data_IF_367473531867
#
_entry.id   IF_367473531867
#
_cell.length_a   1.000
_cell.length_b   1.000
_cell.length_c   1.000
_cell.angle_alpha   90.00
_cell.angle_beta   90.00
_cell.angle_gamma   90.00
#
_symmetry.space_group_name_H-M   'P 1'
#
loop_
_entity.id
_entity.type
_entity.pdbx_description
1 polymer ?
#
# COMPACT_ATOMS: atom_id res chain seq x y z
N UNK A 1 -29.72 26.02 8.44
CA UNK A 1 -29.95 25.11 7.88
C UNK A 1 -28.92 25.21 6.66
N UNK A 2 -27.73 24.26 7.04
CA UNK A 2 -26.59 24.55 6.01
C UNK A 2 -26.60 23.54 5.04
N UNK A 3 -27.30 23.96 3.70
CA UNK A 3 -27.74 23.31 2.40
C UNK A 3 -26.91 22.08 1.71
N UNK A 4 -25.73 21.78 2.33
CA UNK A 4 -24.49 21.17 2.13
C UNK A 4 -23.91 20.17 2.64
N UNK A 5 -24.64 19.74 3.99
CA UNK A 5 -23.99 18.73 4.66
C UNK A 5 -23.95 17.13 3.50
N UNK A 6 -23.60 16.68 3.12
CA UNK A 6 -23.49 15.81 2.31
C UNK A 6 -23.84 14.75 2.72
N UNK A 7 -25.28 14.24 2.67
CA UNK A 7 -26.34 13.13 3.31
C UNK A 7 -25.59 12.03 3.47
N UNK A 8 -25.52 11.65 4.01
CA UNK A 8 -25.35 9.63 3.71
C UNK A 8 -26.03 8.95 3.33
N UNK A 9 -25.37 8.03 2.43
CA UNK A 9 -26.32 7.12 1.18
C UNK A 9 -26.44 6.32 1.92
N UNK A 10 -26.15 6.00 2.99
CA UNK A 10 -25.82 4.31 3.97
C UNK A 10 -27.02 4.25 4.39
N UNK A 11 -27.85 3.15 4.46
CA UNK A 11 -29.32 2.74 5.25
C UNK A 11 -28.95 1.46 5.80
N UNK A 12 -28.13 1.15 6.59
CA UNK A 12 -28.04 0.16 7.11
C UNK A 12 -28.39 -0.32 8.65
N UNK A 13 -28.71 -1.08 8.72
CA UNK A 13 -29.59 -2.11 9.59
C UNK A 13 -28.49 -2.95 10.44
N UNK A 14 -27.80 -2.85 11.89
CA UNK A 14 -27.30 -3.72 12.73
C UNK A 14 -27.20 -4.99 12.17
N UNK A 15 -28.47 -5.59 11.74
CA UNK A 15 -28.62 -6.91 11.57
C UNK A 15 -27.69 -7.50 10.22
N UNK A 16 -27.93 -5.87 9.35
CA UNK A 16 -27.11 -6.76 7.91
C UNK A 16 -25.40 -6.65 8.05
N UNK A 17 -25.02 -5.79 9.23
CA UNK A 17 -23.75 -5.89 9.34
C UNK A 17 -22.84 -7.06 9.99
N UNK A 18 -22.65 -7.83 9.05
CA UNK A 18 -22.03 -9.31 9.15
C UNK A 18 -20.28 -9.18 9.37
N UNK A 19 -20.16 -9.06 10.64
CA UNK A 19 -18.55 -9.20 10.69
C UNK A 19 -17.79 -10.29 10.39
N UNK A 20 -16.89 -10.78 9.51
CA UNK A 20 -15.81 -12.07 9.70
C UNK A 20 -15.19 -12.06 10.82
N UNK A 21 -15.06 -12.95 11.56
CA UNK A 21 -14.34 -13.84 12.07
C UNK A 21 -12.66 -12.88 11.89
N UNK A 22 -11.61 -12.38 12.82
CA UNK A 22 -10.41 -11.98 12.82
C UNK A 22 -9.83 -13.05 12.26
N UNK A 23 -9.69 -14.12 12.72
CA UNK A 23 -9.07 -15.65 12.52
C UNK A 23 -9.37 -16.21 11.01
N UNK A 24 -10.35 -16.17 10.89
CA UNK A 24 -10.83 -15.94 9.39
C UNK A 24 -10.53 -15.06 8.29
N UNK A 25 -10.48 -14.01 8.39
CA UNK A 25 -9.58 -12.88 7.84
C UNK A 25 -8.18 -13.36 7.91
N UNK A 26 -7.17 -13.53 8.70
CA UNK A 26 -5.92 -13.97 8.96
C UNK A 26 -5.67 -14.63 7.98
N UNK A 27 -6.35 -15.82 8.31
CA UNK A 27 -6.45 -17.28 7.71
C UNK A 27 -6.15 -17.28 6.34
N UNK A 28 -7.56 -16.40 5.64
CA UNK A 28 -7.49 -16.42 4.13
C UNK A 28 -6.38 -15.75 3.80
N UNK A 29 -5.83 -14.32 4.49
CA UNK A 29 -5.28 -13.52 4.02
C UNK A 29 -3.40 -14.35 3.98
N UNK A 30 -3.17 -15.53 5.07
CA UNK A 30 -2.17 -16.56 4.71
C UNK A 30 -2.53 -17.27 3.94
N UNK A 31 -3.58 -18.10 3.66
CA UNK A 31 -3.43 -18.97 2.57
C UNK A 31 -3.27 -18.26 1.14
N UNK A 32 -3.61 -16.84 1.09
CA UNK A 32 -3.58 -16.13 0.08
C UNK A 32 -1.74 -15.94 -0.03
N UNK A 33 -0.76 -15.68 0.75
CA UNK A 33 0.15 -15.18 0.87
C UNK A 33 1.06 -16.06 0.90
N UNK A 34 0.87 -17.11 1.71
CA UNK A 34 2.11 -18.31 1.48
C UNK A 34 2.25 -18.95 0.39
N UNK A 35 0.97 -19.75 -0.24
CA UNK A 35 1.47 -20.34 -1.43
C UNK A 35 2.12 -19.76 -2.94
N UNK A 36 1.75 -18.61 -3.10
CA UNK A 36 2.53 -17.69 -3.75
C UNK A 36 3.76 -17.75 -3.73
N UNK A 37 4.52 -17.81 -2.52
CA UNK A 37 6.02 -17.21 -2.18
C UNK A 37 6.62 -18.04 -1.71
N UNK A 38 6.05 -19.52 -1.02
CA UNK A 38 6.96 -20.43 -0.77
C UNK A 38 7.12 -22.24 -1.49
N UNK A 39 8.20 -22.48 -1.83
CA UNK A 39 8.80 -23.33 -2.66
C UNK A 39 8.21 -23.53 -4.12
N UNK A 40 8.39 -22.27 -4.70
CA UNK A 40 8.58 -21.31 -5.72
C UNK A 40 10.12 -21.37 -6.48
N UNK A 41 10.18 -21.07 -7.77
CA UNK A 41 11.55 -20.97 -8.10
C UNK A 41 10.88 -19.91 -9.17
N UNK A 42 11.89 -18.74 -9.47
CA UNK A 42 11.53 -17.56 -10.42
C UNK A 42 11.27 -18.60 -12.03
N UNK A 43 9.93 -18.07 -12.49
CA UNK A 43 9.80 -18.87 -14.03
C UNK A 43 9.28 -18.00 -14.68
N UNK A 44 8.91 -16.78 -14.15
CA UNK A 44 8.27 -15.90 -15.52
C UNK A 44 9.47 -15.06 -15.89
N UNK A 45 9.65 -14.52 -17.12
CA UNK A 45 10.80 -13.59 -17.74
C UNK A 45 11.09 -12.57 -17.17
N UNK A 46 10.27 -11.87 -16.27
CA UNK A 46 10.22 -10.94 -15.45
C UNK A 46 10.31 -11.05 -14.19
N UNK A 47 10.43 -11.97 -13.64
CA UNK A 47 10.82 -12.85 -12.23
C UNK A 47 12.04 -12.87 -12.39
N UNK A 48 12.36 -13.67 -13.39
CA UNK A 48 13.66 -14.21 -14.03
C UNK A 48 15.25 -13.17 -13.78
N UNK A 49 14.43 -11.97 -14.85
CA UNK A 49 15.13 -10.61 -14.98
C UNK A 49 15.26 -9.85 -13.59
N UNK A 50 13.98 -9.96 -12.52
CA UNK A 50 14.34 -9.00 -11.44
C UNK A 50 15.52 -10.06 -10.54
N UNK A 51 15.17 -10.79 -10.37
CA UNK A 51 16.18 -11.69 -9.58
C UNK A 51 17.41 -11.89 -10.35
N UNK A 52 17.46 -11.79 -11.64
CA UNK A 52 18.89 -11.14 -11.99
C UNK A 52 19.73 -10.47 -11.87
N UNK A 53 19.05 -9.36 -11.70
CA UNK A 53 19.48 -7.81 -11.17
C UNK A 53 19.56 -7.63 -10.35
N UNK A 54 18.92 -8.53 -9.08
CA UNK A 54 19.08 -8.23 -7.17
C UNK A 54 20.51 -8.86 -6.97
N UNK A 55 21.10 -10.74 -7.91
CA UNK A 55 21.82 -11.30 -7.50
C UNK A 55 22.94 -10.66 -8.26
N UNK A 56 23.03 -10.16 -9.44
CA UNK A 56 24.00 -9.03 -10.11
C UNK A 56 24.68 -7.90 -8.92
N UNK A 57 23.68 -7.21 -8.06
CA UNK A 57 23.91 -6.20 -6.99
C UNK A 57 24.42 -7.01 -6.11
N UNK A 58 23.84 -8.36 -4.98
CA UNK A 58 24.53 -8.92 -4.42
C UNK A 58 25.76 -9.69 -4.32
N UNK A 59 25.71 -10.47 -5.41
CA UNK A 59 27.13 -11.45 -5.70
C UNK A 59 27.94 -11.04 -6.87
N UNK A 60 28.52 -9.38 -7.24
CA UNK A 60 29.14 -9.22 -8.45
C UNK A 60 30.12 -10.17 -8.68
N UNK A 61 30.11 -10.49 -9.96
CA UNK A 61 31.36 -11.63 -10.46
C UNK A 61 33.02 -10.62 -10.08
N UNK A 62 33.72 -11.31 -10.05
CA UNK A 62 35.53 -10.78 -9.76
C UNK A 62 35.47 -10.20 -10.82
N UNK A 63 35.71 -8.59 -10.38
CA UNK A 63 36.34 -7.48 -11.60
C UNK A 63 34.96 -7.03 -11.98
N UNK A 64 33.85 -6.78 -11.98
CA UNK A 64 33.02 -6.15 -11.99
C UNK A 64 32.59 -5.30 -11.15
N UNK A 65 32.76 -3.76 -11.58
CA UNK A 65 32.14 -2.39 -11.17
C UNK A 65 30.46 -2.37 -10.57
N UNK A 66 30.09 -2.73 -9.47
CA UNK A 66 28.92 -2.46 -9.12
C UNK A 66 28.24 -0.98 -8.86
N UNK A 67 27.71 -1.07 -9.46
CA UNK A 67 26.35 0.31 -9.20
C UNK A 67 25.18 -0.11 -8.63
N UNK A 68 24.56 0.59 -7.57
CA UNK A 68 23.83 0.58 -6.74
C UNK A 68 21.88 1.28 -7.90
N UNK A 69 23.13 2.56 -8.10
CA UNK A 69 22.24 3.89 -8.60
C UNK A 69 21.44 3.12 -10.04
N UNK A 70 22.61 2.31 -10.84
CA UNK A 70 22.52 1.69 -12.64
C UNK A 70 23.02 0.33 -12.20
N UNK A 71 21.75 -0.61 -11.72
CA UNK A 71 21.99 -2.03 -11.95
C UNK A 71 22.44 -2.29 -13.69
N UNK A 72 23.17 -3.14 -13.25
CA UNK A 72 23.19 -4.26 -14.87
C UNK A 72 23.26 -5.50 -14.96
N UNK A 73 22.49 -5.96 -15.85
CA UNK A 73 22.70 -7.37 -16.08
C UNK A 73 22.77 -7.85 -17.23
N UNK A 74 24.48 -8.29 -17.23
CA UNK A 74 24.81 -8.74 -19.06
C UNK A 74 25.18 -7.66 -19.61
N UNK A 75 25.59 -6.55 -18.75
CA UNK A 75 25.83 -4.94 -19.75
C UNK A 75 24.37 -4.34 -19.95
N UNK A 76 23.41 -4.91 -19.59
CA UNK A 76 22.03 -3.48 -19.68
C UNK A 76 21.56 -3.17 -18.83
N UNK A 77 21.13 -2.50 -18.50
CA UNK A 77 20.78 -1.30 -17.44
C UNK A 77 19.37 -1.66 -17.18
N UNK A 78 18.62 -1.81 -16.00
CA UNK A 78 17.22 -1.97 -15.89
C UNK A 78 16.21 -0.90 -16.17
N UNK A 79 15.40 -1.12 -17.14
CA UNK A 79 14.85 -0.14 -17.55
C UNK A 79 13.47 0.63 -17.23
N UNK A 80 13.06 0.29 -15.85
CA UNK A 80 12.19 1.04 -15.27
C UNK A 80 12.24 1.79 -14.11
N UNK A 81 14.00 1.73 -13.90
CA UNK A 81 14.47 2.59 -13.02
C UNK A 81 14.16 2.27 -11.31
N UNK A 82 13.51 1.42 -11.08
CA UNK A 82 12.88 0.61 -9.59
C UNK A 82 13.98 0.14 -9.11
N UNK A 83 14.65 1.08 -8.47
CA UNK A 83 16.13 0.73 -7.38
C UNK A 83 15.59 0.09 -6.52
N UNK A 84 14.36 0.47 -5.49
CA UNK A 84 13.90 -0.18 -4.35
C UNK A 84 13.73 -1.33 -4.50
N UNK A 85 12.89 -2.01 -5.04
CA UNK A 85 12.63 -3.79 -5.36
C UNK A 85 14.01 -4.14 -5.54
N UNK A 86 14.33 -3.93 -6.22
CA UNK A 86 16.01 -4.33 -6.30
C UNK A 86 17.06 -4.31 -5.49
N UNK A 87 17.28 -3.31 -4.93
CA UNK A 87 17.80 -3.01 -3.32
C UNK A 87 17.34 -4.18 -2.33
N UNK A 88 16.02 -4.11 -1.98
CA UNK A 88 15.86 -4.59 -0.73
C UNK A 88 15.64 -6.13 -1.40
N UNK A 89 15.52 -6.93 -2.48
CA UNK A 89 16.17 -8.44 -2.54
C UNK A 89 17.04 -8.32 -2.71
N UNK A 90 18.22 -8.08 -3.32
CA UNK A 90 19.93 -7.82 -3.04
C UNK A 90 20.28 -7.99 -1.67
N UNK A 91 19.62 -6.95 -0.78
CA UNK A 91 20.17 -7.19 0.34
C UNK A 91 19.81 -8.10 1.22
N UNK A 92 18.51 -8.88 1.46
CA UNK A 92 18.48 -10.22 1.82
C UNK A 92 18.96 -11.17 1.12
N UNK A 93 19.22 -11.10 0.12
CA UNK A 93 20.61 -11.72 -0.81
C UNK A 93 21.98 -12.63 -0.82
N UNK A 94 22.37 -10.69 0.17
CA UNK A 94 23.47 -11.05 0.50
C UNK A 94 23.28 -11.59 2.46
N UNK A 95 22.82 -11.26 2.54
CA UNK A 95 22.17 -11.95 4.22
C UNK A 95 21.84 -13.41 3.63
N UNK A 96 21.38 -14.26 3.35
CA UNK A 96 21.38 -15.20 2.85
C UNK A 96 22.93 -16.41 2.79
N UNK A 97 22.16 -17.41 3.25
CA UNK A 97 23.29 -18.59 2.83
C UNK A 97 23.52 -19.14 1.17
N UNK A 98 24.65 -19.76 0.94
CA UNK A 98 24.32 -20.09 -0.27
C UNK A 98 23.63 -21.47 -0.59
N UNK A 99 22.38 -20.81 -1.71
CA UNK A 99 21.56 -21.82 -1.86
C UNK A 99 20.28 -21.10 -1.52
N UNK A 100 20.17 -20.58 -0.65
CA UNK A 100 18.76 -19.64 -0.64
C UNK A 100 18.83 -18.41 -1.10
N UNK A 101 18.80 -17.87 -2.30
CA UNK A 101 19.48 -16.69 -2.84
C UNK A 101 17.40 -16.38 -3.48
N UNK A 102 17.04 -17.16 -3.79
CA UNK A 102 16.09 -17.11 -4.48
C UNK A 102 14.70 -16.96 -3.61
N UNK A 103 14.48 -17.79 -2.25
CA UNK A 103 14.24 -17.76 -0.73
C UNK A 103 13.87 -16.29 -0.38
N UNK A 104 15.19 -15.67 -0.23
CA UNK A 104 15.73 -14.63 0.38
C UNK A 104 15.16 -13.35 -0.33
N UNK A 105 15.11 -13.33 -1.77
CA UNK A 105 14.65 -12.20 -2.75
C UNK A 105 13.13 -12.17 -2.44
N UNK A 106 12.29 -13.01 -2.11
CA UNK A 106 11.09 -13.06 -2.27
C UNK A 106 10.64 -12.67 -0.67
N UNK A 107 11.57 -12.57 0.71
CA UNK A 107 10.98 -12.00 1.54
C UNK A 107 10.37 -10.87 1.69
N UNK A 108 11.20 -9.34 1.22
CA UNK A 108 10.89 -8.78 1.25
C UNK A 108 9.41 -8.19 0.52
N UNK A 109 9.56 -9.36 -0.50
CA UNK A 109 7.93 -9.21 -1.66
C UNK A 109 6.66 -9.56 -0.62
N UNK A 110 7.28 -10.45 0.31
CA UNK A 110 5.98 -11.22 0.84
C UNK A 110 5.57 -10.54 2.00
N UNK A 111 6.89 -9.71 2.51
CA UNK A 111 6.32 -8.36 3.73
C UNK A 111 5.43 -7.16 3.40
N UNK A 112 5.84 -6.76 1.87
CA UNK A 112 4.67 -5.93 1.21
C UNK A 112 4.18 -6.36 0.52
N UNK A 113 3.20 -7.79 0.26
CA UNK A 113 2.08 -7.82 -0.11
C UNK A 113 0.80 -7.81 1.32
N UNK A 114 1.93 -8.23 2.44
CA UNK A 114 1.29 -7.99 3.86
C UNK A 114 0.79 -6.75 4.33
N UNK A 115 2.11 -5.90 4.37
CA UNK A 115 1.44 -5.00 4.22
C UNK A 115 0.56 -4.21 3.53
N UNK A 116 0.28 -4.68 1.87
CA UNK A 116 -0.58 -3.86 1.25
C UNK A 116 -2.03 -4.55 1.65
N UNK A 117 -2.31 -5.62 1.94
CA UNK A 117 -3.07 -6.63 2.72
C UNK A 117 -3.34 -5.31 3.89
N UNK A 118 -2.89 -5.32 4.67
CA UNK A 118 -2.83 -3.79 6.06
C UNK A 118 -3.01 -2.76 5.61
N UNK A 119 -2.53 -2.44 5.05
CA UNK A 119 -2.99 -0.65 4.81
C UNK A 119 -4.28 -0.62 4.11
N UNK A 120 -4.63 -1.46 2.76
CA UNK A 120 -5.86 -1.20 2.38
C UNK A 120 -7.03 -1.57 3.28
N UNK A 121 -6.81 -2.67 4.79
CA UNK A 121 -7.78 -2.68 5.28
C UNK A 121 -8.28 -1.48 6.66
N UNK A 122 -6.94 -0.52 6.55
CA UNK A 122 -6.46 0.06 7.22
C UNK A 122 -6.85 1.98 6.74
N UNK A 123 -6.78 2.26 5.68
CA UNK A 123 -7.27 2.51 4.75
C UNK A 123 -8.70 2.70 4.83
N UNK A 124 -9.11 1.21 3.92
CA UNK A 124 -10.57 1.50 4.24
C UNK A 124 -11.45 1.82 5.33
N UNK A 125 -11.29 0.96 6.48
CA UNK A 125 -11.88 1.17 7.93
C UNK A 125 -11.80 2.88 8.51
N UNK A 126 -10.24 3.59 8.13
CA UNK A 126 -10.58 5.06 8.18
C UNK A 126 -11.24 6.09 7.63
N UNK A 127 -11.44 5.61 6.25
CA UNK A 127 -12.36 6.38 5.36
C UNK A 127 -13.78 5.88 5.73
N UNK A 128 -14.43 4.98 6.24
CA UNK A 128 -15.44 4.21 6.59
C UNK A 128 -16.03 4.38 7.92
N UNK A 129 -15.04 5.37 8.65
CA UNK A 129 -15.25 5.87 9.95
C UNK A 129 -15.32 7.59 10.03
N UNK A 130 -15.40 8.05 8.77
CA UNK A 130 -15.60 9.50 8.78
C UNK A 130 -17.09 9.87 8.30
N UNK A 131 -17.42 10.89 9.20
CA UNK A 131 -19.00 11.70 9.26
C UNK A 131 -19.85 11.22 8.01
N UNK A 132 -19.11 11.30 6.83
CA UNK A 132 -19.80 11.75 5.82
C UNK A 132 -19.88 10.11 4.99
N UNK A 133 -19.29 9.08 5.72
CA UNK A 133 -19.45 7.65 5.22
C UNK A 133 -20.63 6.76 6.43
N UNK A 134 -20.39 7.57 7.32
CA UNK A 134 -21.60 6.86 8.24
C UNK A 134 -23.21 6.40 8.06
N UNK A 135 -23.59 5.23 8.86
CA UNK A 135 -25.05 5.01 8.67
C UNK A 135 -25.84 5.64 8.99
N UNK A 136 -26.98 6.34 8.24
CA UNK A 136 -28.05 7.12 8.94
C UNK A 136 -28.61 6.47 10.19
N UNK A 137 -28.55 7.70 11.11
CA UNK A 137 -29.57 7.37 12.04
C UNK A 137 -31.15 6.90 11.91
N UNK A 138 -31.57 6.00 12.04
CA UNK A 138 -32.79 5.82 12.66
C UNK A 138 -33.91 6.06 13.19
N UNK A 139 -34.93 6.78 12.94
CA UNK A 139 -36.16 7.60 14.00
C UNK A 139 -35.99 6.57 15.57
N UNK A 140 -36.10 5.71 15.31
CA UNK A 140 -36.38 4.14 16.55
C UNK A 140 -34.82 3.02 16.71
N UNK A 141 -33.79 4.33 16.39
CA UNK A 141 -32.69 3.14 16.75
C UNK A 141 -32.76 2.19 15.93
N UNK A 142 -31.59 1.05 15.81
CA UNK A 142 -31.37 -0.15 15.29
C UNK A 142 -30.18 0.37 14.21
N UNK A 143 -29.99 1.29 13.58
CA UNK A 143 -28.93 1.43 12.80
C UNK A 143 -27.37 0.88 13.08
N UNK A 144 -26.49 0.74 12.49
CA UNK A 144 -25.02 -0.11 12.53
C UNK A 144 -24.26 0.38 13.69
N UNK A 145 -23.63 0.33 13.80
CA UNK A 145 -22.27 0.71 14.94
C UNK A 145 -21.70 1.30 13.75
N UNK A 146 -21.16 2.24 14.33
CA UNK A 146 -20.08 3.37 13.48
C UNK A 146 -18.53 2.10 13.04
N UNK A 147 -18.68 1.90 14.25
CA UNK A 147 -17.01 0.64 14.21
C UNK A 147 -17.49 -1.19 13.03
N UNK A 148 -18.48 -1.29 13.50
CA UNK A 148 -18.87 -2.40 13.14
C UNK A 148 -19.06 -2.19 11.91
N UNK A 149 -19.72 -1.47 11.07
CA UNK A 149 -20.07 -0.72 9.96
C UNK A 149 -18.36 -0.89 9.21
N UNK A 150 -17.60 0.33 9.84
CA UNK A 150 -16.49 0.11 9.11
C UNK A 150 -15.50 -0.68 9.26
N UNK A 151 -15.66 -1.80 10.22
CA UNK A 151 -14.77 -3.01 9.69
C UNK A 151 -15.65 -4.12 8.77
N UNK A 152 -16.56 -3.91 8.86
CA UNK A 152 -17.80 -4.54 7.68
C UNK A 152 -17.05 -4.43 6.30
N UNK A 153 -16.78 -3.04 6.10
CA UNK A 153 -16.42 -2.82 4.91
C UNK A 153 -14.95 -2.95 5.09
N UNK A 154 -13.73 -2.83 5.88
CA UNK A 154 -12.71 -3.31 5.54
C UNK A 154 -12.38 -3.92 5.50
N UNK A 155 -12.93 -5.37 6.18
CA UNK A 155 -13.25 -6.60 5.62
C UNK A 155 -13.39 -6.80 4.02
N UNK A 156 -14.65 -6.75 3.37
CA UNK A 156 -14.94 -6.48 2.62
C UNK A 156 -13.74 -5.83 1.37
N UNK A 157 -13.11 -4.60 1.81
CA UNK A 157 -12.40 -3.75 0.76
C UNK A 157 -10.79 -5.16 0.86
N UNK A 158 -10.59 -5.81 1.56
CA UNK A 158 -9.91 -6.82 1.39
C UNK A 158 -9.91 -7.76 0.71
N UNK A 159 -11.13 -8.57 0.85
CA UNK A 159 -11.39 -9.41 0.28
C UNK A 159 -11.74 -9.11 -1.49
N UNK A 160 -12.40 -8.22 -1.46
CA UNK A 160 -12.23 -7.75 -3.06
C UNK A 160 -10.74 -7.35 -3.79
N UNK A 161 -9.68 -7.52 -3.14
CA UNK A 161 -8.54 -7.02 -3.15
C UNK A 161 -8.09 -8.66 -3.34
N UNK A 162 -8.44 -9.25 -2.97
CA UNK A 162 -8.01 -11.01 -2.82
C UNK A 162 -8.38 -11.30 -4.03
N UNK A 163 -10.25 -11.14 -4.42
CA UNK A 163 -10.85 -11.44 -5.46
C UNK A 163 -9.94 -11.21 -6.97
N UNK A 164 -9.51 -9.92 -6.74
CA UNK A 164 -8.63 -9.37 -7.87
C UNK A 164 -7.57 -10.32 -8.81
N UNK A 165 -7.93 -10.80 -10.36
CA UNK A 165 -7.46 -11.98 -10.97
C UNK A 165 -6.30 -11.50 -11.27
N UNK A 166 -5.99 -10.46 -11.52
CA UNK A 166 -5.25 -9.49 -11.87
C UNK A 166 -4.02 -9.30 -10.57
N UNK A 167 -4.08 -8.98 -9.27
CA UNK A 167 -3.75 -9.09 -8.39
C UNK A 167 -3.10 -10.61 -8.48
N UNK A 168 -3.82 -11.77 -8.13
CA UNK A 168 -3.33 -13.28 -7.77
C UNK A 168 -2.32 -13.59 -8.97
N UNK A 169 -2.16 -12.31 -10.06
CA UNK A 169 -1.00 -12.78 -10.81
C UNK A 169 -0.07 -12.36 -10.75
N UNK A 170 0.10 -11.04 -10.11
CA UNK A 170 1.18 -9.95 -9.99
C UNK A 170 1.71 -10.17 -8.69
N UNK A 171 0.67 -10.57 -7.91
CA UNK A 171 1.41 -10.10 -6.28
C UNK A 171 2.87 -11.09 -5.83
N UNK A 172 2.47 -12.15 -6.71
CA UNK A 172 3.53 -13.17 -6.14
C UNK A 172 4.37 -13.30 -6.86
N UNK A 173 5.20 -12.09 -7.55
CA UNK A 173 6.08 -11.65 -8.62
C UNK A 173 7.03 -11.12 -7.77
N UNK A 174 8.66 -11.27 -7.92
CA UNK A 174 9.48 -10.35 -7.46
C UNK A 174 9.81 -9.01 -8.14
N UNK A 175 8.46 -8.38 -8.94
CA UNK A 175 8.45 -7.52 -10.05
C UNK A 175 8.33 -6.26 -8.92
N UNK A 176 8.81 -4.87 -9.85
CA UNK A 176 8.11 -3.70 -9.20
C UNK A 176 6.56 -3.38 -9.10
N UNK A 177 6.07 -4.44 -9.71
CA UNK A 177 4.39 -3.78 -9.56
C UNK A 177 4.13 -4.19 -8.19
N UNK A 178 4.55 -5.31 -7.27
CA UNK A 178 4.10 -5.22 -6.25
C UNK A 178 4.24 -4.09 -5.56
N UNK A 179 5.92 -3.69 -5.09
CA UNK A 179 5.92 -2.85 -4.69
C UNK A 179 5.62 -1.64 -5.09
N UNK A 180 5.42 -1.57 -6.12
CA UNK A 180 4.03 0.30 -6.77
C UNK A 180 2.87 -0.36 -5.82
N UNK A 181 1.99 -0.66 -5.89
CA UNK A 181 0.76 -1.42 -5.13
C UNK A 181 1.03 -1.53 -3.49
N UNK A 182 2.47 -1.69 -2.95
CA UNK A 182 2.45 -1.46 -1.41
C UNK A 182 2.59 -0.09 -0.95
N UNK A 183 3.64 0.90 -2.02
CA UNK A 183 2.93 2.31 -1.47
C UNK A 183 1.88 2.63 -1.93
N UNK A 184 1.45 2.35 -3.11
CA UNK A 184 0.04 2.83 -3.26
C UNK A 184 -0.97 2.74 -1.84
N UNK A 185 -1.00 1.73 -1.45
CA UNK A 185 -1.98 1.61 -0.57
C UNK A 185 -1.40 1.80 1.00
N UNK A 186 0.01 2.24 0.84
CA UNK A 186 0.02 2.69 2.09
C UNK A 186 0.06 4.12 1.77
N UNK A 187 0.13 5.00 0.80
CA UNK A 187 -0.14 6.33 0.66
C UNK A 187 -1.92 6.67 0.53
N UNK A 188 -2.31 5.42 0.17
CA UNK A 188 -4.19 5.21 0.27
C UNK A 188 -4.39 5.68 1.95
N UNK A 189 -3.81 4.88 2.90
CA UNK A 189 -3.67 4.68 4.27
C UNK A 189 -3.32 5.85 4.97
N UNK A 190 -2.22 6.49 4.40
CA UNK A 190 -2.32 7.43 4.86
C UNK A 190 -2.89 9.25 4.68
N UNK A 191 -3.65 9.11 2.92
CA UNK A 191 -4.46 10.29 3.41
C UNK A 191 -5.30 9.72 3.96
N UNK A 192 -5.98 8.28 4.04
CA UNK A 192 -7.22 8.02 4.98
C UNK A 192 -7.44 8.09 6.54
N UNK A 193 -5.90 8.40 6.49
CA UNK A 193 -5.92 8.12 8.49
C UNK A 193 -6.33 9.63 9.10
N UNK A 194 -6.89 9.23 10.28
CA UNK A 194 -7.18 10.58 11.22
C UNK A 194 -6.28 11.41 12.09
N UNK A 195 -7.23 13.00 11.88
CA UNK A 195 -5.91 14.10 12.22
C UNK A 195 -4.95 13.84 13.53
N UNK A 196 -5.98 12.78 14.65
CA UNK A 196 -5.40 12.44 15.77
C UNK A 196 -4.26 11.58 15.73
N UNK A 197 -3.84 10.91 14.74
CA UNK A 197 -2.88 10.26 14.21
C UNK A 197 -1.59 10.63 13.20
N UNK A 198 -1.58 11.96 13.53
CA UNK A 198 -0.61 12.61 12.84
C UNK A 198 1.10 12.14 12.29
N UNK A 199 1.41 12.09 12.50
CA UNK A 199 2.84 11.04 12.56
C UNK A 199 2.84 10.00 11.55
N UNK A 200 1.76 8.93 11.90
CA UNK A 200 1.46 7.66 11.68
C UNK A 200 1.17 8.20 9.92
N UNK A 201 -0.16 9.06 9.67
CA UNK A 201 -0.61 9.66 8.50
C UNK A 201 0.76 9.98 7.74
N UNK A 202 1.43 11.39 8.40
CA UNK A 202 2.58 11.90 7.51
C UNK A 202 3.59 10.64 7.50
N UNK A 203 4.24 9.82 8.19
CA UNK A 203 4.93 8.56 7.33
C UNK A 203 4.03 7.74 6.93
N UNK A 204 3.14 7.30 6.82
CA UNK A 204 2.88 6.59 6.02
C UNK A 204 2.66 7.05 4.55
N UNK A 205 2.26 8.65 4.68
CA UNK A 205 2.12 9.25 3.15
C UNK A 205 3.69 9.19 2.53
N UNK A 206 4.47 9.86 3.30
CA UNK A 206 6.05 9.98 2.81
C UNK A 206 6.43 8.77 2.64
N UNK A 207 5.88 7.25 3.28
CA UNK A 207 6.98 6.76 2.49
C UNK A 207 6.21 6.01 1.45
N UNK A 208 4.87 6.22 1.43
CA UNK A 208 4.10 5.76 -0.26
C UNK A 208 4.57 6.45 -1.21
N UNK A 209 4.93 7.39 -1.01
CA UNK A 209 5.60 8.76 -1.98
C UNK A 209 6.68 8.61 -2.51
N UNK A 210 7.79 8.38 -1.84
CA UNK A 210 9.16 7.71 -1.80
C UNK A 210 8.99 6.62 -2.50
N UNK A 211 8.35 5.47 -1.95
CA UNK A 211 8.27 4.26 -2.34
C UNK A 211 7.87 3.88 -3.92
N UNK A 212 6.54 4.82 -4.16
CA UNK A 212 6.46 5.14 -5.08
C UNK A 212 7.74 5.42 -6.30
N UNK A 213 7.94 6.58 -5.91
CA UNK A 213 9.19 6.95 -6.95
C UNK A 213 10.04 6.15 -7.21
N UNK A 214 10.77 5.45 -5.98
CA UNK A 214 12.21 4.41 -6.11
C UNK A 214 11.54 3.14 -6.54
N UNK A 215 10.26 3.00 -7.25
CA UNK A 215 9.79 1.66 -7.30
C UNK A 215 9.40 1.59 -9.21
N UNK A 216 10.22 2.78 -9.62
CA UNK A 216 9.81 3.52 -11.01
C UNK A 216 8.57 3.48 -11.16
N UNK A 217 8.02 4.39 -10.58
CA UNK A 217 6.26 4.40 -11.06
C UNK A 217 5.76 6.31 -10.44
N UNK A 218 7.39 7.53 -10.49
CA UNK A 218 7.41 8.64 -9.91
C UNK A 218 5.86 9.25 -10.47
N UNK A 219 5.44 8.95 -11.75
CA UNK A 219 4.26 9.72 -12.22
C UNK A 219 2.87 9.46 -11.06
N UNK A 220 3.01 8.06 -10.95
CA UNK A 220 1.88 7.60 -10.49
C UNK A 220 2.26 8.54 -8.85
N UNK A 221 2.95 8.53 -8.05
CA UNK A 221 3.19 8.98 -7.26
C UNK A 221 2.70 10.42 -6.98
N UNK A 222 3.36 11.73 -8.23
CA UNK A 222 2.75 12.71 -8.33
C UNK A 222 1.36 13.13 -8.78
N UNK A 223 0.83 11.48 -9.58
CA UNK A 223 -0.56 12.23 -9.59
C UNK A 223 -1.40 11.72 -8.52
N UNK A 224 -1.17 10.63 -7.35
CA UNK A 224 -1.81 9.86 -6.60
C UNK A 224 -1.49 11.33 -5.48
N UNK A 225 -0.57 11.71 -5.42
CA UNK A 225 -0.46 12.53 -4.32
C UNK A 225 -0.72 14.20 -4.40
N UNK A 226 -0.85 14.27 -5.71
CA UNK A 226 -1.34 15.81 -5.72
C UNK A 226 -3.18 15.69 -5.76
N UNK A 227 -4.13 14.45 -6.08
CA UNK A 227 -4.90 14.28 -6.18
C UNK A 227 -5.20 14.09 -4.92
N UNK A 228 -4.97 13.23 -3.82
CA UNK A 228 -5.12 13.67 -2.51
C UNK A 228 -4.30 15.14 -1.83
N UNK A 229 -3.92 15.76 -1.93
CA UNK A 229 -3.63 17.18 -1.65
C UNK A 229 -5.07 17.48 -2.35
N UNK A 230 -5.52 17.66 -3.41
CA UNK A 230 -6.66 18.51 -3.82
C UNK A 230 -7.71 18.25 -2.67
N UNK A 231 -7.87 17.02 -2.88
CA UNK A 231 -9.14 16.32 -2.26
C UNK A 231 -8.68 16.78 -0.51
N UNK A 232 -8.11 16.75 -0.36
CA UNK A 232 -7.49 17.44 1.48
C UNK A 232 -8.34 19.39 1.71
N UNK A 233 -7.45 19.68 0.27
CA UNK A 233 -8.29 21.08 0.23
C UNK A 233 -9.36 21.24 0.10
N UNK A 234 -9.84 21.04 -0.94
CA UNK A 234 -11.28 20.90 -1.45
C UNK A 234 -12.17 20.20 -0.46
N UNK A 235 -12.39 19.91 0.66
CA UNK A 235 -12.75 19.10 1.79
C UNK A 235 -13.08 20.42 2.74
N UNK A 236 -13.82 21.52 2.63
CA UNK A 236 -14.29 22.61 3.91
C UNK A 236 -13.96 22.15 4.77
N UNK A 237 -13.27 22.75 5.85
CA UNK A 237 -12.89 22.79 7.19
C UNK A 237 -14.04 22.70 7.70
N UNK A 238 -14.39 21.81 8.78
CA UNK A 238 -15.74 22.20 9.79
C UNK A 238 -15.11 23.43 10.92
N UNK A 239 -15.72 24.58 10.40
CA UNK A 239 -15.45 25.86 11.52
C UNK A 239 -15.05 25.26 12.51
N UNK A 240 -15.83 24.45 13.60
CA UNK A 240 -15.50 24.05 14.70
C UNK A 240 -14.20 22.86 14.66
N UNK A 241 -13.79 22.46 13.70
CA UNK A 241 -12.45 22.06 14.01
C UNK A 241 -11.32 23.10 13.48
N UNK A 242 -10.47 23.22 14.24
CA UNK A 242 -9.72 24.31 13.45
C UNK A 242 -8.60 22.86 13.12
N UNK A 243 -8.42 22.68 11.76
CA UNK A 243 -7.19 22.18 11.52
C UNK A 243 -6.10 22.83 10.97
N UNK A 244 -5.19 22.60 11.79
CA UNK A 244 -4.18 23.28 11.88
C UNK A 244 -2.82 23.40 10.30
N UNK A 245 -3.23 24.59 9.89
CA UNK A 245 -2.50 25.10 8.92
C UNK A 245 -0.86 24.61 8.54
N UNK A 246 -0.55 23.90 9.47
CA UNK A 246 0.82 23.80 9.93
C UNK A 246 1.13 22.27 8.89
N UNK A 247 -0.33 21.66 8.22
CA UNK A 247 -0.63 20.36 7.78
C UNK A 247 -0.12 20.79 6.30
N UNK A 248 -0.44 21.58 5.56
CA UNK A 248 -0.34 21.73 4.25
C UNK A 248 0.64 22.17 4.26
N UNK A 249 1.34 22.85 4.79
CA UNK A 249 2.92 23.39 4.69
C UNK A 249 3.42 22.09 4.80
N UNK A 250 3.61 20.77 5.83
CA UNK A 250 3.88 19.48 5.32
C UNK A 250 4.27 18.68 4.58
N UNK A 251 2.73 18.87 3.95
CA UNK A 251 2.34 18.04 2.92
C UNK A 251 3.10 18.63 1.35
N UNK A 252 2.54 20.17 1.51
CA UNK A 252 3.57 20.98 0.06
C UNK A 252 5.16 20.84 0.43
N UNK A 253 5.88 20.92 1.58
CA UNK A 253 7.06 20.54 1.55
C UNK A 253 7.70 19.13 1.40
N UNK A 254 6.89 18.26 1.30
CA UNK A 254 7.02 16.62 0.87
C UNK A 254 6.87 16.54 -0.10
N UNK A 255 5.43 17.18 -1.23
CA UNK A 255 5.70 17.49 -2.39
C UNK A 255 6.96 18.01 -3.10
N UNK A 256 7.38 19.29 -2.20
CA UNK A 256 8.83 20.10 -3.58
C UNK A 256 10.11 19.50 -3.17
N UNK A 257 10.43 18.38 -1.79
CA UNK A 257 11.01 17.22 -1.88
C UNK A 257 11.26 16.09 -2.96
N UNK A 258 9.97 15.94 -3.38
CA UNK A 258 9.75 14.52 -4.14
C UNK A 258 9.96 15.06 -5.64
N UNK A 259 9.65 16.50 -6.13
CA UNK A 259 10.30 17.03 -7.49
C UNK A 259 11.84 17.39 -7.19
#
# INVERSE_FOLDING_TARGET
MNPLSPVSPAIVAQKAVARLPRRALILLCLAYVLPGFVARNPWKNADLEAFGFMLALARPETGQAVSWLKPLLAGQAEPSLALLPLWLGAWCIRLAPTGWEAVAARLPFMAMLVLTLAATWQGVYALARTRAAQPVAFAFGGEARPADYARTLADGGVLALLGCLGLALLSHEITPALSQLCFTSLLFSGLTTTPRQRWVRLGAAATGLLGLTLSGAPSMALLLGLGGWLVHVLEQPDPNHRSPRTLDKALLALFRAAL
#
